data_IF_778004392253
#
_entry.id   IF_778004392253
#
_cell.length_a   1.000
_cell.length_b   1.000
_cell.length_c   1.000
_cell.angle_alpha   90.00
_cell.angle_beta   90.00
_cell.angle_gamma   90.00
#
_symmetry.space_group_name_H-M   'P 1'
#
loop_
_entity.id
_entity.type
_entity.pdbx_description
1 polymer ?
#
# COMPACT_ATOMS: atom_id res chain seq x y z
N UNK A 1 7.81 -25.54 -4.52
CA UNK A 1 7.82 -25.28 -3.23
C UNK A 1 7.31 -24.00 -2.96
N UNK A 2 6.22 -23.28 -1.67
CA UNK A 2 5.89 -21.73 -1.46
C UNK A 2 6.95 -21.44 -1.18
N UNK A 3 7.29 -20.00 -0.78
CA UNK A 3 8.37 -19.27 -0.18
C UNK A 3 8.61 -20.07 1.16
N UNK A 4 9.66 -19.75 1.59
CA UNK A 4 9.93 -20.58 2.82
C UNK A 4 9.08 -20.33 4.33
N UNK A 5 8.32 -21.55 4.58
CA UNK A 5 7.01 -20.64 5.54
C UNK A 5 6.03 -20.73 5.17
N UNK A 6 5.55 -20.21 3.94
CA UNK A 6 4.17 -20.37 3.58
C UNK A 6 3.24 -21.50 2.87
N UNK A 7 2.26 -21.71 3.38
CA UNK A 7 1.45 -23.17 3.09
C UNK A 7 0.59 -22.79 1.53
N UNK A 8 -0.38 -22.52 2.06
CA UNK A 8 -1.40 -22.12 0.38
C UNK A 8 -1.21 -21.14 0.03
N UNK A 9 -0.60 -19.78 0.84
CA UNK A 9 -0.58 -18.73 0.29
C UNK A 9 -1.81 -17.78 0.32
N UNK A 10 -3.08 -17.90 0.90
CA UNK A 10 -4.24 -17.39 0.69
C UNK A 10 -4.31 -16.63 2.05
N UNK A 11 -4.01 -17.53 3.08
CA UNK A 11 -4.07 -17.31 5.00
C UNK A 11 -3.49 -15.80 4.58
N UNK A 12 -4.01 -14.82 5.70
CA UNK A 12 -3.50 -13.84 6.43
C UNK A 12 -2.19 -13.99 6.56
N UNK A 13 -1.53 -14.55 7.51
CA UNK A 13 -0.41 -15.31 7.97
C UNK A 13 0.68 -15.21 6.51
N UNK A 14 0.04 -16.28 5.48
CA UNK A 14 1.07 -16.07 4.37
C UNK A 14 0.91 -15.43 3.49
N UNK A 15 0.18 -13.91 3.65
CA UNK A 15 0.50 -13.36 2.73
C UNK A 15 1.54 -12.35 3.33
N UNK A 16 1.24 -11.89 4.50
CA UNK A 16 2.11 -11.23 5.10
C UNK A 16 3.35 -11.50 5.25
N UNK A 17 3.41 -13.05 4.97
CA UNK A 17 4.94 -13.26 4.95
C UNK A 17 5.35 -13.15 3.96
N UNK A 18 4.76 -13.35 2.47
CA UNK A 18 5.12 -13.10 1.24
C UNK A 18 5.40 -11.57 1.35
N UNK A 19 4.78 -10.83 1.39
CA UNK A 19 4.74 -9.43 2.09
C UNK A 19 6.16 -9.22 2.78
N UNK A 20 6.13 -9.96 3.50
CA UNK A 20 7.95 -9.80 3.89
C UNK A 20 9.12 -9.68 3.72
N UNK A 21 8.81 -11.15 2.96
CA UNK A 21 9.70 -11.83 2.13
C UNK A 21 10.01 -11.10 0.59
N UNK A 22 8.91 -10.33 0.32
CA UNK A 22 9.85 -9.02 -1.09
C UNK A 22 10.10 -7.94 -0.79
N UNK A 23 10.06 -7.68 0.28
CA UNK A 23 10.45 -6.04 1.00
C UNK A 23 11.88 -6.39 1.99
N UNK A 24 12.33 -7.48 2.19
CA UNK A 24 13.98 -7.67 2.37
C UNK A 24 14.64 -6.91 2.18
N UNK A 25 15.78 -6.54 2.89
CA UNK A 25 17.13 -5.80 1.91
C UNK A 25 17.78 -6.77 1.32
N UNK A 26 18.13 -7.94 0.99
CA UNK A 26 18.86 -9.05 0.74
C UNK A 26 17.01 -9.82 -0.52
N UNK A 27 16.31 -9.15 -0.68
CA UNK A 27 15.32 -9.86 -1.05
C UNK A 27 15.73 -10.62 -2.26
N UNK A 28 15.81 -12.16 -3.04
CA UNK A 28 16.56 -12.37 -4.59
C UNK A 28 15.05 -13.03 -5.18
N UNK A 29 15.39 -12.96 -6.15
CA UNK A 29 14.21 -13.57 -7.10
C UNK A 29 13.23 -14.87 -6.74
N UNK A 30 14.33 -16.01 -6.16
CA UNK A 30 14.10 -17.17 -5.64
C UNK A 30 13.87 -17.38 -4.61
N UNK A 31 13.47 -16.10 -3.71
CA UNK A 31 12.81 -16.37 -2.38
C UNK A 31 10.76 -15.50 -2.26
N UNK A 32 10.55 -15.65 -3.69
CA UNK A 32 8.87 -15.55 -4.45
C UNK A 32 8.69 -16.50 -5.42
N UNK A 33 7.75 -17.51 -5.21
CA UNK A 33 7.39 -18.32 -6.09
C UNK A 33 5.89 -17.49 -6.79
N UNK A 34 5.82 -17.99 -8.08
CA UNK A 34 5.04 -17.02 -9.38
C UNK A 34 4.35 -18.19 -9.65
N UNK A 35 2.60 -18.52 -9.99
CA UNK A 35 1.96 -17.33 -9.63
C UNK A 35 1.41 -17.71 -7.71
N UNK A 36 1.29 -16.59 -7.21
CA UNK A 36 0.47 -16.27 -6.09
C UNK A 36 -0.22 -15.58 -5.91
N UNK A 37 -0.84 -14.89 -4.67
CA UNK A 37 -2.05 -14.67 -3.88
C UNK A 37 -1.66 -12.97 -3.57
N UNK A 38 -0.59 -12.53 -3.58
CA UNK A 38 -0.24 -10.79 -3.44
C UNK A 38 0.15 -10.44 -5.05
N UNK A 39 -0.35 -9.10 -5.09
CA UNK A 39 -0.50 -8.63 -6.15
C UNK A 39 0.28 -7.44 -6.27
N UNK A 40 1.96 -7.50 -6.57
CA UNK A 40 2.55 -6.50 -6.92
C UNK A 40 2.23 -5.26 -7.49
N UNK A 41 1.94 -4.15 -6.99
CA UNK A 41 2.02 -3.25 -7.74
C UNK A 41 3.11 -2.14 -8.18
N UNK A 42 3.55 -1.43 -9.41
CA UNK A 42 4.80 -1.02 -9.54
C UNK A 42 4.19 0.37 -9.27
N UNK A 43 4.65 1.51 -8.28
CA UNK A 43 3.96 2.38 -8.45
C UNK A 43 5.07 4.00 -9.79
N UNK A 44 4.43 4.58 -10.11
CA UNK A 44 5.76 5.81 -11.29
C UNK A 44 6.32 6.17 -10.17
N UNK A 45 8.13 6.55 -10.63
CA UNK A 45 8.96 7.58 -10.79
C UNK A 45 8.27 8.69 -9.45
N UNK A 46 7.76 9.57 -10.39
CA UNK A 46 7.23 10.95 -9.67
C UNK A 46 6.00 10.78 -8.79
N UNK A 47 5.38 9.34 -8.27
CA UNK A 47 4.45 9.29 -6.93
C UNK A 47 3.31 9.84 -7.81
N UNK A 48 2.39 10.63 -6.45
CA UNK A 48 1.03 11.24 -7.14
C UNK A 48 1.42 12.71 -7.69
N UNK A 49 2.13 12.87 -7.65
CA UNK A 49 2.99 14.07 -9.01
C UNK A 49 2.94 13.75 -10.31
N UNK A 50 3.04 13.14 -10.72
CA UNK A 50 3.38 11.83 -11.89
C UNK A 50 1.71 11.25 -12.20
N UNK A 51 1.22 10.10 -11.42
CA UNK A 51 0.14 9.56 -11.19
C UNK A 51 -1.20 9.47 -10.05
N UNK A 52 -1.88 10.41 -10.12
CA UNK A 52 -3.03 10.39 -8.96
C UNK A 52 -3.75 9.07 -8.58
N UNK A 53 -2.87 7.67 -8.10
CA UNK A 53 -3.35 6.89 -7.63
C UNK A 53 -2.72 6.17 -6.53
N UNK A 54 -4.07 5.48 -6.17
CA UNK A 54 -3.33 4.92 -4.66
C UNK A 54 -2.25 4.16 -4.58
N UNK A 55 -1.62 3.47 -5.41
CA UNK A 55 -0.37 2.85 -5.80
C UNK A 55 1.07 3.79 -5.40
N UNK A 56 0.71 5.12 -6.18
CA UNK A 56 1.75 6.30 -5.65
C UNK A 56 1.63 6.46 -4.60
N UNK A 57 0.21 6.90 -3.91
CA UNK A 57 -0.51 7.63 -2.89
C UNK A 57 0.24 6.91 -1.43
N UNK A 58 0.26 5.36 -1.96
CA UNK A 58 0.69 4.61 -0.67
C UNK A 58 2.68 4.54 -0.64
N UNK A 59 3.21 4.57 -2.05
CA UNK A 59 4.57 4.55 -1.55
C UNK A 59 4.82 6.02 -1.36
N UNK A 60 4.34 7.14 -1.57
CA UNK A 60 4.68 8.57 -1.37
C UNK A 60 4.50 8.85 0.20
N UNK A 61 2.83 8.10 0.99
CA UNK A 61 3.05 8.23 2.50
C UNK A 61 4.04 7.46 3.02
N UNK A 62 4.88 6.13 2.46
CA UNK A 62 5.76 5.87 3.52
C UNK A 62 7.07 6.59 3.26
N UNK A 63 7.19 6.98 2.21
CA UNK A 63 8.29 8.14 2.25
C UNK A 63 8.46 9.44 2.99
N UNK A 64 7.12 9.60 3.09
CA UNK A 64 6.76 11.06 4.05
C UNK A 64 6.96 10.52 5.11
N UNK A 65 6.82 9.08 5.70
CA UNK A 65 7.19 8.79 6.97
C UNK A 65 8.61 8.30 7.87
N UNK A 66 9.22 8.32 6.34
CA UNK A 66 10.49 7.79 6.72
C UNK A 66 10.70 6.30 6.56
N UNK A 67 9.95 5.58 5.90
CA UNK A 67 9.80 4.25 5.67
C UNK A 67 10.29 3.59 4.38
N UNK A 68 10.28 2.42 4.33
CA UNK A 68 10.76 1.71 2.88
C UNK A 68 9.90 2.42 2.05
N UNK A 69 10.23 2.90 0.88
CA UNK A 69 9.14 3.30 -0.45
C UNK A 69 7.69 1.47 -1.01
N UNK A 70 7.91 1.31 0.02
CA UNK A 70 6.46 0.02 0.28
C UNK A 70 5.66 0.00 0.80
N UNK A 71 4.42 -0.35 0.90
CA UNK A 71 3.22 -0.52 1.41
C UNK A 71 1.92 -1.57 0.81
N UNK A 72 1.28 -2.21 1.63
CA UNK A 72 0.02 -3.02 1.72
C UNK A 72 -0.98 -1.66 1.13
N UNK A 73 -1.96 -2.33 0.40
CA UNK A 73 -3.17 -1.40 -0.25
C UNK A 73 -4.40 -2.62 -0.30
N UNK A 74 -5.35 -2.13 -0.17
CA UNK A 74 -6.67 -3.17 -0.58
C UNK A 74 -8.03 -1.96 -0.38
N UNK A 75 -8.97 -2.44 -0.96
CA UNK A 75 -10.36 -1.54 -1.19
C UNK A 75 -11.17 -1.34 -0.28
N UNK A 76 -11.59 -0.95 0.26
CA UNK A 76 -12.74 -1.33 1.31
C UNK A 76 -13.98 -1.06 0.89
N UNK A 77 -14.66 -2.63 0.31
CA UNK A 77 -15.91 -3.18 -0.04
C UNK A 77 -16.97 -3.21 1.26
N UNK A 78 -18.18 -2.74 1.22
CA UNK A 78 -19.13 -2.43 2.02
C UNK A 78 -19.92 -4.10 2.24
N UNK A 79 -20.29 -4.39 2.98
CA UNK A 79 -20.97 -5.60 3.34
C UNK A 79 -21.83 -7.00 1.89
N UNK A 80 -22.70 -5.60 1.49
CA UNK A 80 -23.66 -5.89 0.45
C UNK A 80 -22.30 -6.57 -1.05
N UNK A 81 -21.43 -6.38 -1.22
CA UNK A 81 -20.19 -6.23 -2.27
C UNK A 81 -20.36 -5.24 -2.93
N UNK A 82 -20.69 -4.18 -2.47
CA UNK A 82 -20.94 -2.53 -2.80
C UNK A 82 -18.97 -1.77 -2.71
N UNK A 83 -18.83 -0.74 -3.60
CA UNK A 83 -17.52 -0.51 -3.00
C UNK A 83 -18.08 1.23 -2.10
N UNK A 84 -17.25 0.70 -0.71
CA UNK A 84 -17.49 2.02 0.27
C UNK A 84 -17.13 3.76 -0.31
N UNK A 85 -18.35 4.33 0.01
CA UNK A 85 -18.23 5.74 -0.48
C UNK A 85 -17.79 6.90 1.02
N UNK A 86 -17.12 7.78 0.42
CA UNK A 86 -16.56 8.68 1.46
C UNK A 86 -17.03 8.81 3.04
N UNK A 87 -18.44 9.02 2.82
CA UNK A 87 -19.03 8.44 4.28
C UNK A 87 -18.91 7.18 5.18
N UNK A 88 -18.76 6.19 4.12
CA UNK A 88 -18.59 4.95 4.91
C UNK A 88 -17.05 4.87 5.42
N UNK A 89 -16.53 5.40 4.32
CA UNK A 89 -14.39 5.40 4.92
C UNK A 89 -14.36 6.25 6.07
N UNK A 90 -15.38 7.12 6.14
CA UNK A 90 -14.79 8.15 7.25
C UNK A 90 -15.75 7.49 8.61
N UNK A 91 -16.63 6.55 8.32
CA UNK A 91 -17.24 5.69 9.71
C UNK A 91 -15.96 4.07 9.84
N UNK A 92 -15.66 3.83 8.84
CA UNK A 92 -14.69 2.90 8.90
C UNK A 92 -13.37 3.00 9.79
N UNK A 93 -13.26 4.44 9.28
CA UNK A 93 -11.64 4.93 9.79
C UNK A 93 -11.90 5.39 11.02
N UNK A 94 -13.18 6.33 11.70
CA UNK A 94 -13.64 6.64 13.35
C UNK A 94 -13.57 5.16 14.05
N UNK A 95 -14.21 3.82 13.36
CA UNK A 95 -14.43 2.46 14.52
C UNK A 95 -12.71 2.16 14.07
N UNK A 96 -11.94 2.07 13.56
CA UNK A 96 -10.75 1.24 13.36
C UNK A 96 -9.50 1.98 14.08
N UNK A 97 -9.94 3.13 14.40
CA UNK A 97 -8.63 4.37 14.26
C UNK A 97 -8.17 4.25 13.28
N UNK A 98 -8.72 4.65 12.56
CA UNK A 98 -7.15 4.84 11.43
C UNK A 98 -7.32 6.56 10.60
N UNK A 99 -6.85 6.95 10.11
CA UNK A 99 -6.52 8.69 9.55
C UNK A 99 -7.35 8.05 7.94
N UNK A 100 -8.02 9.22 8.16
CA UNK A 100 -9.02 9.52 6.38
C UNK A 100 -7.80 10.52 6.04
N UNK A 101 -6.97 10.33 4.55
CA UNK A 101 -6.89 11.15 3.60
C UNK A 101 -6.82 11.11 2.47
N UNK A 102 -7.16 11.85 1.45
CA UNK A 102 -6.84 11.91 -0.07
C UNK A 102 -5.68 11.79 -0.47
N UNK A 103 -5.86 11.64 -1.83
CA UNK A 103 -4.66 11.55 -2.99
C UNK A 103 -4.05 13.03 -3.01
N UNK A 104 -5.77 14.16 -2.91
CA UNK A 104 -5.28 15.84 -3.01
C UNK A 104 -4.45 16.07 -1.77
N UNK A 105 -4.60 16.16 -0.98
CA UNK A 105 -4.07 15.70 0.21
C UNK A 105 -2.61 15.54 0.72
N UNK A 106 -2.22 14.47 0.08
CA UNK A 106 -1.13 14.30 -0.01
C UNK A 106 -0.34 14.99 -1.24
N UNK A 107 -0.69 15.03 -2.21
CA UNK A 107 -0.23 16.02 -2.99
C UNK A 107 -0.20 17.33 -2.95
N UNK A 108 -0.89 17.85 -2.41
CA UNK A 108 -0.44 19.39 -1.84
C UNK A 108 0.49 19.67 -0.85
N UNK A 109 0.45 18.51 -0.01
CA UNK A 109 1.77 18.20 1.01
C UNK A 109 2.79 18.33 1.25
N UNK A 110 3.20 17.55 -0.76
CA UNK A 110 4.15 17.45 -1.11
C UNK A 110 4.83 18.27 -1.86
N UNK A 111 3.89 19.09 -2.34
CA UNK A 111 4.01 20.33 -3.45
C UNK A 111 4.57 21.53 -2.34
N UNK A 112 3.95 21.72 -1.13
CA UNK A 112 4.14 22.81 0.04
C UNK A 112 5.74 22.03 0.62
N UNK A 113 5.76 21.08 1.11
CA UNK A 113 7.16 20.54 1.43
C UNK A 113 8.04 20.76 0.75
N UNK A 114 7.93 20.45 -0.75
CA UNK A 114 9.05 21.08 -1.69
C UNK A 114 9.79 22.61 -1.75
N UNK A 115 8.71 23.64 -1.54
CA UNK A 115 8.42 24.65 -1.37
C UNK A 115 9.15 25.39 -0.16
N UNK A 116 9.01 25.09 0.56
CA UNK A 116 9.63 25.14 1.89
C UNK A 116 11.27 24.62 1.98
N UNK A 117 11.73 23.84 1.32
CA UNK A 117 13.58 23.29 1.08
C UNK A 117 13.87 23.92 0.19
N UNK A 118 13.31 24.87 -0.82
CA UNK A 118 14.39 26.03 -1.53
C UNK A 118 14.15 27.40 -1.24
#
# INVERSE_FOLDING_TARGET
>A
MPAPGVTTGVSAADRVRTVQAAIADDARPGDLHRPGHIFPLRACPGGVLEREGHTEATVDLMRLAGLKPCGVLCEVTNEDGTMARMPQIQEFGRRHDLPVVTIDDIKEYIQASAQAAS
#
